data_IF_304069492426
#
_entry.id   IF_304069492426
#
_cell.length_a   1.000
_cell.length_b   1.000
_cell.length_c   1.000
_cell.angle_alpha   90.00
_cell.angle_beta   90.00
_cell.angle_gamma   90.00
#
_symmetry.space_group_name_H-M   'P 1'
#
loop_
_entity.id
_entity.type
_entity.pdbx_description
1 polymer ?
#
# COMPACT_ATOMS: atom_id res chain seq x y z
N UNK A 1 3.89 -38.30 18.04
CA UNK A 1 3.41 -36.71 17.40
C UNK A 1 3.95 -35.36 18.48
N UNK A 2 5.07 -35.60 19.53
CA UNK A 2 5.31 -34.70 20.25
C UNK A 2 5.86 -33.59 19.07
N UNK A 3 6.79 -34.08 18.19
CA UNK A 3 7.62 -33.09 17.21
C UNK A 3 7.05 -32.20 16.52
N UNK A 4 5.82 -32.67 15.88
CA UNK A 4 5.41 -31.76 15.18
C UNK A 4 4.53 -30.25 15.62
N UNK A 5 4.47 -30.44 16.98
CA UNK A 5 4.21 -29.19 18.30
C UNK A 5 5.33 -28.31 18.21
N UNK A 6 6.58 -28.89 18.35
CA UNK A 6 7.70 -27.58 18.23
C UNK A 6 7.95 -27.03 17.13
N UNK A 7 7.18 -27.10 15.58
CA UNK A 7 7.83 -26.48 14.75
C UNK A 7 6.20 -25.49 14.46
N UNK A 8 5.51 -26.11 15.23
CA UNK A 8 3.98 -24.87 14.63
C UNK A 8 3.77 -23.35 14.66
N UNK A 9 5.21 -22.69 15.79
CA UNK A 9 5.62 -21.86 16.10
C UNK A 9 6.24 -20.76 14.79
N UNK A 10 7.10 -21.82 13.98
CA UNK A 10 7.37 -21.45 12.69
C UNK A 10 6.10 -21.51 11.46
N UNK A 11 5.03 -22.12 11.56
CA UNK A 11 4.21 -21.32 10.59
C UNK A 11 3.74 -19.55 10.70
N UNK A 12 3.92 -19.36 11.69
CA UNK A 12 3.74 -17.93 11.28
C UNK A 12 4.90 -17.03 10.82
N UNK A 13 6.29 -17.41 11.36
CA UNK A 13 7.22 -16.70 10.25
C UNK A 13 7.27 -16.85 9.19
N UNK A 14 7.12 -18.30 8.66
CA UNK A 14 7.11 -18.95 7.47
C UNK A 14 5.47 -18.09 6.32
N UNK A 15 4.72 -18.44 7.11
CA UNK A 15 3.18 -17.43 6.90
C UNK A 15 3.80 -16.13 6.57
N UNK A 16 4.20 -15.22 7.19
CA UNK A 16 4.46 -14.11 6.57
C UNK A 16 5.41 -13.21 6.25
N UNK A 17 6.79 -14.19 6.08
CA UNK A 17 8.08 -14.46 5.25
C UNK A 17 6.98 -14.57 3.74
N UNK A 18 5.97 -15.35 3.38
CA UNK A 18 5.48 -15.92 2.39
C UNK A 18 4.27 -14.74 1.96
N UNK A 19 3.45 -14.41 2.89
CA UNK A 19 2.52 -13.28 2.33
C UNK A 19 3.24 -11.88 2.18
N UNK A 20 4.48 -11.64 2.85
CA UNK A 20 5.43 -10.42 2.07
C UNK A 20 5.85 -10.24 0.90
N UNK A 21 6.08 -12.07 0.67
CA UNK A 21 7.33 -12.03 -0.88
C UNK A 21 5.73 -12.17 -1.74
N UNK A 22 4.60 -12.55 -1.49
CA UNK A 22 3.72 -13.10 -2.38
C UNK A 22 3.09 -11.58 -2.48
N UNK A 23 2.56 -11.20 -1.64
CA UNK A 23 1.17 -10.04 -2.26
C UNK A 23 2.23 -8.63 -1.89
N UNK A 24 3.26 -8.72 -1.09
CA UNK A 24 4.26 -7.40 -1.08
C UNK A 24 4.19 -6.50 0.15
N UNK A 25 4.40 -5.77 1.05
CA UNK A 25 4.45 -4.52 2.08
C UNK A 25 3.18 -3.83 2.00
N UNK A 26 2.61 -3.67 3.34
CA UNK A 26 1.79 -2.74 2.99
C UNK A 26 2.45 -1.37 3.65
N UNK A 27 1.91 -0.25 2.13
CA UNK A 27 2.29 1.26 2.17
C UNK A 27 1.27 1.98 2.80
N UNK A 28 1.18 3.40 3.49
CA UNK A 28 -0.24 4.31 3.55
C UNK A 28 0.19 5.49 2.86
N UNK A 29 -1.08 6.09 2.25
CA UNK A 29 -1.55 7.17 2.14
C UNK A 29 -0.86 8.07 2.31
N UNK A 30 0.41 8.51 2.01
CA UNK A 30 1.34 9.85 2.23
C UNK A 30 0.72 11.10 2.01
N UNK A 31 0.85 11.20 0.74
CA UNK A 31 0.29 12.91 -0.69
C UNK A 31 -0.65 12.39 -1.44
N UNK A 32 -0.90 13.35 -2.32
CA UNK A 32 -1.70 12.99 -3.10
C UNK A 32 -1.72 14.36 -4.04
N UNK A 33 -2.13 14.54 -5.43
CA UNK A 33 -2.31 14.93 -6.20
C UNK A 33 -3.64 15.08 -6.85
N UNK A 34 -4.85 16.76 -7.13
CA UNK A 34 -5.86 16.15 -7.82
C UNK A 34 -6.22 17.02 -8.89
N UNK A 35 -6.54 17.27 -9.74
CA UNK A 35 -7.43 18.68 -10.20
C UNK A 35 -8.28 18.89 -9.92
N UNK A 36 -7.49 20.67 -9.65
CA UNK A 36 -8.38 22.07 -8.67
C UNK A 36 -9.25 22.27 -9.88
N UNK A 37 -10.52 22.36 -9.39
CA UNK A 37 -11.39 23.36 -10.32
C UNK A 37 -11.82 24.22 -9.39
N UNK A 38 -11.11 25.24 -9.65
CA UNK A 38 -10.87 26.98 -9.41
C UNK A 38 -11.14 27.04 -7.81
N UNK A 39 -11.75 25.90 -6.74
CA UNK A 39 -11.20 26.59 -5.46
C UNK A 39 -10.72 24.89 -4.78
N UNK A 40 -9.66 24.89 -4.83
CA UNK A 40 -9.15 23.73 -4.23
C UNK A 40 -9.18 23.21 -2.57
N UNK A 41 -9.58 23.81 -1.82
CA UNK A 41 -9.79 23.94 -0.29
C UNK A 41 -10.93 23.62 -0.24
N UNK A 42 -11.72 23.72 -0.92
CA UNK A 42 -13.39 24.24 -0.41
C UNK A 42 -13.46 22.93 0.24
N UNK A 43 -14.36 22.32 0.79
CA UNK A 43 -14.72 20.91 1.14
C UNK A 43 -15.90 20.31 0.41
N UNK A 44 -16.99 21.49 -0.12
CA UNK A 44 -17.75 20.40 -0.99
C UNK A 44 -17.12 20.29 -2.64
N UNK A 45 -15.67 20.79 -3.04
CA UNK A 45 -15.82 20.63 -4.14
C UNK A 45 -14.94 18.85 -4.61
N UNK A 46 -15.92 18.39 -5.71
CA UNK A 46 -15.50 17.07 -5.96
C UNK A 46 -14.10 16.86 -5.98
N UNK A 47 -13.31 16.05 -5.89
CA UNK A 47 -11.79 15.73 -5.55
C UNK A 47 -11.52 15.11 -6.82
N UNK A 48 -10.66 15.05 -7.90
CA UNK A 48 -10.09 13.86 -8.86
C UNK A 48 -9.22 13.75 -8.31
N UNK A 49 -8.71 12.86 -7.53
CA UNK A 49 -7.14 12.70 -7.42
C UNK A 49 -6.13 11.92 -9.06
N UNK A 50 -5.02 12.17 -8.64
CA UNK A 50 -4.34 12.07 -10.03
C UNK A 50 -3.15 11.35 -9.62
N UNK A 51 -2.34 11.46 -9.02
CA UNK A 51 -1.59 10.77 -8.44
C UNK A 51 -1.45 10.51 -6.84
N UNK A 52 -1.21 9.67 -6.17
CA UNK A 52 -1.05 9.29 -5.07
C UNK A 52 0.15 8.64 -4.76
N UNK A 53 0.69 9.19 -3.63
CA UNK A 53 2.11 8.74 -3.34
C UNK A 53 1.62 8.23 -1.59
N UNK A 54 2.32 6.46 -2.36
CA UNK A 54 2.52 5.71 -0.76
C UNK A 54 4.17 5.35 0.27
N UNK A 55 4.07 5.82 1.31
CA UNK A 55 5.15 5.92 2.05
C UNK A 55 4.40 4.00 3.00
N UNK A 56 6.05 3.51 2.87
CA UNK A 56 6.06 2.20 3.62
C UNK A 56 7.57 1.84 4.54
N UNK A 57 7.68 0.74 4.55
CA UNK A 57 9.05 0.48 5.03
C UNK A 57 10.05 0.10 3.90
N UNK A 58 9.35 0.10 2.46
CA UNK A 58 10.43 -0.32 1.73
C UNK A 58 10.61 1.10 0.58
N UNK A 59 10.21 1.89 1.13
CA UNK A 59 9.90 3.08 0.36
C UNK A 59 9.26 4.05 -0.11
N UNK A 60 8.94 4.92 -0.87
CA UNK A 60 7.75 5.72 -1.51
C UNK A 60 7.53 5.18 -2.80
N UNK A 61 6.53 5.11 -2.90
CA UNK A 61 6.02 5.02 -4.40
C UNK A 61 5.05 5.62 -4.71
N UNK A 62 4.80 6.45 -6.02
CA UNK A 62 3.85 7.31 -6.95
C UNK A 62 3.14 6.33 -7.22
N UNK A 63 1.93 6.01 -7.58
CA UNK A 63 0.79 5.81 -8.37
C UNK A 63 -0.20 6.29 -8.83
N UNK A 64 -0.46 6.41 -9.93
CA UNK A 64 -2.13 6.89 -10.56
C UNK A 64 -3.22 6.20 -9.64
N UNK A 65 -4.01 7.43 -9.46
CA UNK A 65 -5.46 7.14 -8.74
C UNK A 65 -6.29 6.52 -9.29
N UNK A 66 -6.61 4.94 -8.51
CA UNK A 66 -7.72 4.41 -9.00
C UNK A 66 -9.20 4.45 -9.18
N UNK A 67 -9.66 5.22 -10.15
CA UNK A 67 -10.61 5.69 -10.44
C UNK A 67 -11.22 7.10 -9.40
N UNK A 68 -10.29 7.46 -9.71
CA UNK A 68 -10.22 9.05 -9.01
C UNK A 68 -9.94 9.30 -7.61
N UNK A 69 -9.84 8.00 -7.31
CA UNK A 69 -9.11 8.12 -5.66
C UNK A 69 -8.23 7.50 -5.16
N UNK A 70 -7.49 7.46 -4.00
CA UNK A 70 -6.72 7.44 -3.18
C UNK A 70 -6.78 5.73 -2.13
N UNK A 71 -6.55 4.87 -2.42
CA UNK A 71 -6.68 4.48 -1.51
C UNK A 71 -5.81 4.52 0.25
N UNK A 72 -6.47 4.09 1.11
CA UNK A 72 -5.67 4.41 2.17
C UNK A 72 -4.23 3.09 2.37
N UNK A 73 -4.43 2.44 2.18
CA UNK A 73 -3.08 0.92 2.11
C UNK A 73 -3.15 0.42 0.85
N UNK A 74 -2.16 0.21 0.34
CA UNK A 74 -1.64 -0.56 -0.70
C UNK A 74 -0.63 -1.21 -0.75
N UNK A 75 -0.36 -2.60 -0.93
CA UNK A 75 0.45 -3.30 -1.02
C UNK A 75 1.83 -3.21 -2.07
N UNK A 76 2.71 -2.83 -2.12
CA UNK A 76 3.82 -3.00 -3.11
C UNK A 76 4.72 -3.89 -2.66
N UNK A 77 4.90 -4.62 -3.88
CA UNK A 77 5.99 -5.54 -3.83
C UNK A 77 7.24 -5.09 -3.78
N UNK A 78 8.31 -5.85 -2.93
CA UNK A 78 10.15 -5.28 -2.74
C UNK A 78 10.35 -5.40 -4.35
N UNK A 79 10.43 -4.71 -5.12
CA UNK A 79 10.68 -4.49 -6.25
C UNK A 79 10.40 -5.66 -7.56
N UNK A 80 9.33 -5.14 -7.92
CA UNK A 80 9.43 -5.15 -9.82
C UNK A 80 9.89 -3.64 -10.19
N UNK A 81 11.00 -3.06 -10.27
CA UNK A 81 11.67 -2.63 -10.83
C UNK A 81 10.95 -2.00 -12.48
N UNK A 82 10.47 -1.12 -12.85
CA UNK A 82 10.49 -0.74 -14.37
C UNK A 82 11.15 0.91 -13.96
#
# INVERSE_FOLDING_TARGET
MKIAALFLWMIAPLGFWGAVTYWGTPHVVWSYTFHSSGNGYGVTAKRYYINCTYIGWTGKHVTSAQQGRCLWIRLFKPEENQ
#
